data_IF_593605690640
#
_entry.id   IF_593605690640
#
_cell.length_a   1.000
_cell.length_b   1.000
_cell.length_c   1.000
_cell.angle_alpha   90.00
_cell.angle_beta   90.00
_cell.angle_gamma   90.00
#
_symmetry.space_group_name_H-M   'P 1'
#
loop_
_entity.id
_entity.type
_entity.pdbx_description
1 polymer ?
#
# COMPACT_ATOMS: atom_id res chain seq x y z
N UNK A 1 -3.77 -64.00 -69.61
CA UNK A 1 -4.04 -61.92 -69.82
C UNK A 1 -4.54 -62.09 -68.05
N UNK A 2 -4.26 -61.41 -67.60
CA UNK A 2 -4.55 -61.19 -66.00
C UNK A 2 -4.89 -59.45 -65.79
N UNK A 3 -6.22 -59.16 -65.65
CA UNK A 3 -6.75 -57.86 -65.51
C UNK A 3 -6.24 -57.44 -64.27
N UNK A 4 -5.71 -56.10 -63.77
CA UNK A 4 -5.27 -55.43 -62.90
C UNK A 4 -6.64 -54.79 -62.74
N UNK A 5 -7.29 -55.14 -61.25
CA UNK A 5 -8.44 -53.86 -61.38
C UNK A 5 -7.85 -53.02 -59.71
N UNK A 6 -8.58 -51.56 -60.31
CA UNK A 6 -7.21 -50.62 -59.88
C UNK A 6 -9.14 -49.69 -59.48
N UNK A 7 -8.83 -50.03 -57.90
CA UNK A 7 -9.91 -49.39 -57.12
C UNK A 7 -9.68 -47.91 -57.08
N UNK A 8 -11.02 -46.78 -57.27
CA UNK A 8 -10.87 -45.63 -57.23
C UNK A 8 -10.20 -45.39 -56.01
N UNK A 9 -9.35 -44.59 -55.51
CA UNK A 9 -9.16 -43.96 -54.42
C UNK A 9 -9.60 -43.14 -54.36
N UNK A 10 -11.03 -42.93 -52.84
CA UNK A 10 -11.89 -42.21 -53.00
C UNK A 10 -11.52 -40.72 -52.57
N UNK A 11 -12.05 -39.43 -53.11
CA UNK A 11 -11.85 -38.22 -53.26
C UNK A 11 -11.17 -37.84 -51.60
N UNK A 12 -10.35 -37.38 -51.35
CA UNK A 12 -10.02 -36.66 -50.14
C UNK A 12 -11.09 -35.92 -49.68
N UNK A 13 -11.96 -36.57 -48.58
CA UNK A 13 -12.56 -36.17 -47.87
C UNK A 13 -12.28 -34.78 -47.06
N UNK A 14 -12.50 -33.14 -47.10
CA UNK A 14 -11.80 -32.36 -46.69
C UNK A 14 -13.40 -32.14 -45.47
N UNK A 15 -12.89 -33.02 -44.25
CA UNK A 15 -13.96 -32.65 -42.78
C UNK A 15 -12.62 -31.37 -42.39
N UNK A 16 -13.67 -30.15 -42.59
CA UNK A 16 -14.02 -29.32 -41.67
C UNK A 16 -13.65 -29.43 -40.08
N UNK A 17 -12.87 -30.39 -39.32
CA UNK A 17 -12.87 -30.52 -37.82
C UNK A 17 -12.69 -29.28 -37.48
N UNK A 18 -13.88 -28.48 -36.77
CA UNK A 18 -13.52 -27.31 -36.06
C UNK A 18 -13.75 -27.93 -34.64
N UNK A 19 -12.37 -28.27 -34.57
CA UNK A 19 -11.94 -28.55 -32.71
C UNK A 19 -11.80 -27.59 -32.10
N UNK A 20 -13.05 -27.23 -30.53
CA UNK A 20 -12.92 -26.56 -30.09
C UNK A 20 -11.57 -26.14 -28.96
N UNK A 21 -10.72 -25.30 -28.50
CA UNK A 21 -9.85 -24.71 -28.03
C UNK A 21 -9.84 -25.61 -26.72
N UNK A 22 -8.92 -26.33 -25.91
CA UNK A 22 -8.30 -27.28 -25.07
C UNK A 22 -7.90 -25.71 -23.75
N UNK A 23 -8.57 -26.33 -22.74
CA UNK A 23 -8.29 -25.46 -21.27
C UNK A 23 -7.24 -26.45 -20.56
N UNK A 24 -6.62 -25.56 -20.14
CA UNK A 24 -5.63 -25.98 -19.15
C UNK A 24 -5.12 -25.18 -17.84
N UNK A 25 -4.17 -25.36 -16.95
CA UNK A 25 -3.43 -24.63 -15.88
C UNK A 25 -2.42 -24.56 -16.15
N UNK A 26 -2.24 -22.82 -16.04
CA UNK A 26 -0.61 -22.63 -16.09
C UNK A 26 0.23 -23.47 -15.36
N UNK A 27 1.61 -23.92 -15.55
CA UNK A 27 2.31 -24.26 -15.24
C UNK A 27 3.19 -22.93 -14.48
N UNK A 28 3.59 -23.18 -13.53
CA UNK A 28 4.29 -21.77 -12.39
C UNK A 28 5.75 -22.64 -11.91
N UNK A 29 6.62 -21.81 -12.03
CA UNK A 29 7.92 -22.20 -11.65
C UNK A 29 7.86 -21.31 -10.02
N UNK A 30 7.64 -20.24 -10.05
CA UNK A 30 7.74 -19.78 -8.85
C UNK A 30 6.45 -18.66 -8.69
N UNK A 31 6.18 -18.20 -7.31
CA UNK A 31 5.67 -17.04 -7.39
C UNK A 31 6.15 -15.98 -5.57
N UNK A 32 5.92 -14.54 -6.22
CA UNK A 32 6.18 -13.85 -4.81
C UNK A 32 5.46 -12.90 -4.66
N UNK A 33 5.15 -12.58 -3.22
CA UNK A 33 4.38 -11.63 -2.86
C UNK A 33 5.21 -10.12 -2.50
N UNK A 34 4.59 -8.73 -3.08
CA UNK A 34 5.09 -7.89 -3.29
C UNK A 34 4.31 -7.11 -1.95
N UNK A 35 4.48 -6.26 -1.13
CA UNK A 35 3.71 -5.62 -0.21
C UNK A 35 4.39 -4.11 -0.94
N UNK A 36 3.69 -3.20 -1.07
CA UNK A 36 3.56 -1.19 -1.33
C UNK A 36 3.17 -0.76 0.04
N UNK A 37 4.56 -0.01 0.33
CA UNK A 37 4.39 1.16 1.78
C UNK A 37 3.47 2.09 1.27
N UNK A 38 2.10 1.54 1.11
CA UNK A 38 0.69 3.21 0.73
C UNK A 38 0.18 2.62 2.02
N UNK A 39 -0.71 3.46 1.61
CA UNK A 39 -1.98 3.39 2.34
C UNK A 39 -3.28 3.61 1.93
N UNK A 40 -4.19 3.00 1.52
CA UNK A 40 -4.60 1.26 1.76
C UNK A 40 -2.82 1.16 1.03
N UNK A 41 -2.93 -0.21 2.45
CA UNK A 41 -1.44 -1.23 1.57
C UNK A 41 -1.71 -2.26 0.49
N UNK A 42 -1.05 -1.96 -0.77
CA UNK A 42 -1.54 -2.74 -1.99
C UNK A 42 -0.55 -4.07 -1.92
N UNK A 43 -0.93 -5.30 -2.02
CA UNK A 43 -0.43 -6.42 -2.18
C UNK A 43 -0.38 -7.25 -3.70
N UNK A 44 0.61 -7.10 -4.58
CA UNK A 44 0.74 -7.76 -5.68
C UNK A 44 1.64 -9.22 -5.78
N UNK A 45 0.90 -10.31 -6.51
CA UNK A 45 1.56 -11.28 -6.17
C UNK A 45 2.46 -11.55 -8.00
N UNK A 46 3.33 -11.40 -8.28
CA UNK A 46 4.03 -12.09 -9.47
C UNK A 46 4.23 -13.84 -9.35
N UNK A 47 3.70 -13.75 -10.70
CA UNK A 47 3.90 -15.16 -10.75
C UNK A 47 5.06 -15.37 -12.07
N UNK A 48 5.69 -16.21 -12.12
CA UNK A 48 6.77 -16.39 -12.94
C UNK A 48 6.75 -18.55 -13.77
N UNK A 49 6.45 -18.51 -14.67
CA UNK A 49 6.34 -19.92 -15.25
C UNK A 49 6.48 -20.04 -16.95
N UNK A 50 6.21 -21.39 -17.05
CA UNK A 50 6.60 -21.34 -18.69
C UNK A 50 5.26 -22.40 -19.50
N UNK A 51 4.96 -21.68 -20.33
CA UNK A 51 3.92 -22.36 -21.18
C UNK A 51 4.85 -23.25 -22.39
N UNK A 52 3.80 -24.49 -22.37
CA UNK A 52 4.61 -25.74 -22.99
C UNK A 52 5.24 -25.62 -24.38
N UNK A 53 4.73 -24.97 -25.23
CA UNK A 53 5.00 -24.42 -26.95
C UNK A 53 4.22 -23.08 -26.95
N UNK A 54 4.74 -22.37 -28.09
CA UNK A 54 4.16 -21.16 -28.64
C UNK A 54 2.71 -20.36 -29.17
N UNK A 55 2.01 -21.74 -29.30
CA UNK A 55 0.83 -21.74 -29.39
C UNK A 55 -0.24 -21.66 -28.37
N UNK A 56 0.51 -22.25 -27.15
CA UNK A 56 -0.74 -22.03 -25.51
C UNK A 56 -0.08 -20.58 -25.33
N UNK A 57 -1.96 -20.11 -24.71
CA UNK A 57 -1.64 -18.80 -24.29
C UNK A 57 -2.21 -18.71 -22.32
N UNK A 58 -1.83 -17.67 -22.35
CA UNK A 58 -2.66 -17.20 -20.89
C UNK A 58 -4.69 -16.54 -21.13
N UNK A 59 -4.95 -17.35 -20.84
CA UNK A 59 -6.41 -17.37 -20.51
C UNK A 59 -7.36 -16.53 -20.07
N UNK A 60 -7.83 -16.86 -18.58
CA UNK A 60 -8.96 -16.56 -17.05
C UNK A 60 -7.23 -16.21 -16.19
N UNK A 61 -7.96 -15.15 -15.65
CA UNK A 61 -6.93 -15.23 -14.40
C UNK A 61 -8.54 -15.24 -13.63
N UNK A 62 -8.54 -15.95 -11.79
CA UNK A 62 -9.35 -15.77 -11.33
C UNK A 62 -9.00 -15.39 -9.87
N UNK A 63 -9.39 -15.15 -8.95
CA UNK A 63 -9.20 -14.90 -7.54
C UNK A 63 -10.20 -15.07 -6.88
N UNK A 64 -10.46 -15.62 -5.79
CA UNK A 64 -11.39 -15.91 -4.63
C UNK A 64 -10.40 -15.74 -3.15
N UNK A 65 -11.48 -15.22 -2.13
CA UNK A 65 -11.19 -14.90 -0.91
C UNK A 65 -11.90 -15.73 0.15
N UNK A 66 -11.46 -16.87 0.72
CA UNK A 66 -12.13 -16.77 2.02
C UNK A 66 -11.27 -16.60 3.36
N UNK A 67 -11.56 -15.84 4.02
CA UNK A 67 -11.30 -15.37 5.20
C UNK A 67 -9.58 -14.86 5.29
N UNK A 68 -9.00 -15.47 5.69
CA UNK A 68 -7.19 -15.25 5.22
C UNK A 68 -6.72 -15.93 4.29
N UNK A 69 -7.45 -17.04 4.00
CA UNK A 69 -7.13 -17.70 2.53
C UNK A 69 -7.79 -16.83 1.40
N UNK A 70 -6.18 -16.39 -0.07
CA UNK A 70 -6.60 -16.44 -1.48
C UNK A 70 -6.66 -17.40 -1.74
N UNK A 71 -7.57 -18.07 -2.92
CA UNK A 71 -7.22 -18.92 -3.77
C UNK A 71 -7.03 -18.59 -5.40
N UNK A 72 -6.09 -18.60 -6.13
CA UNK A 72 -6.04 -17.82 -7.18
C UNK A 72 -6.12 -19.00 -8.69
N UNK A 73 -6.37 -18.92 -9.48
CA UNK A 73 -6.03 -19.68 -10.86
C UNK A 73 -6.18 -18.76 -12.15
N UNK A 74 -4.67 -19.41 -12.62
CA UNK A 74 -3.99 -19.22 -14.23
C UNK A 74 -4.54 -20.21 -14.97
N UNK A 75 -5.12 -19.97 -16.10
CA UNK A 75 -5.60 -21.02 -16.97
C UNK A 75 -4.42 -20.78 -18.19
N UNK A 76 -4.76 -21.76 -18.83
CA UNK A 76 -4.30 -21.62 -20.21
C UNK A 76 -5.07 -22.08 -20.95
N UNK A 77 -5.30 -21.86 -22.82
CA UNK A 77 -5.60 -21.80 -23.93
C UNK A 77 -4.83 -22.06 -24.94
N UNK A 78 -4.74 -23.41 -25.78
CA UNK A 78 -4.74 -23.90 -26.92
C UNK A 78 -5.35 -24.57 -27.53
N UNK A 79 -5.22 -23.93 -29.14
CA UNK A 79 -5.87 -24.36 -30.41
C UNK A 79 -5.04 -26.19 -30.98
N UNK A 80 -6.20 -27.07 -30.72
CA UNK A 80 -5.29 -28.20 -30.64
C UNK A 80 -4.96 -28.73 -32.35
N UNK A 81 -5.22 -27.72 -33.60
CA UNK A 81 -5.02 -27.75 -34.72
C UNK A 81 -3.63 -26.84 -34.70
N UNK A 82 -3.60 -26.27 -34.46
CA UNK A 82 -2.27 -25.34 -34.24
C UNK A 82 -0.52 -25.92 -34.94
N UNK A 83 0.17 -26.06 -35.57
CA UNK A 83 1.18 -26.55 -36.12
C UNK A 83 2.35 -25.39 -34.51
N UNK A 84 2.73 -26.31 -33.44
CA UNK A 84 3.49 -25.52 -32.65
C UNK A 84 4.74 -25.99 -32.46
N UNK A 85 5.57 -25.40 -32.03
CA UNK A 85 7.13 -25.40 -31.78
C UNK A 85 7.00 -26.11 -30.63
N UNK A 86 8.18 -26.90 -30.17
CA UNK A 86 7.89 -28.10 -28.85
C UNK A 86 9.31 -27.23 -28.26
N UNK A 87 8.98 -25.85 -27.74
CA UNK A 87 10.11 -24.95 -27.20
C UNK A 87 8.82 -24.36 -26.10
N UNK A 88 10.12 -24.40 -24.57
CA UNK A 88 9.01 -23.64 -23.66
C UNK A 88 8.94 -22.14 -23.79
N UNK A 89 8.15 -21.86 -23.40
CA UNK A 89 8.28 -20.51 -23.73
C UNK A 89 7.28 -19.34 -22.13
N UNK A 90 8.35 -18.70 -21.69
CA UNK A 90 8.98 -18.27 -20.49
C UNK A 90 7.30 -17.26 -20.47
N UNK A 91 6.61 -17.35 -19.60
CA UNK A 91 5.88 -15.27 -18.91
C UNK A 91 6.19 -15.27 -17.39
N UNK A 92 5.45 -14.48 -17.51
CA UNK A 92 5.59 -13.41 -15.81
C UNK A 92 4.20 -13.18 -15.57
N UNK A 93 3.46 -12.94 -14.85
CA UNK A 93 2.29 -12.23 -14.49
C UNK A 93 2.00 -11.64 -13.04
N UNK A 94 0.85 -10.73 -13.23
CA UNK A 94 0.89 -9.81 -12.03
C UNK A 94 -0.58 -9.97 -11.32
N UNK A 95 -0.88 -10.44 -10.30
CA UNK A 95 -2.57 -10.25 -9.52
C UNK A 95 -2.24 -9.37 -8.41
N UNK A 96 -3.20 -7.93 -8.25
CA UNK A 96 -3.62 -7.39 -7.63
C UNK A 96 -4.50 -8.48 -6.43
N UNK A 97 -3.95 -8.18 -5.14
CA UNK A 97 -4.82 -9.33 -4.63
C UNK A 97 -5.94 -8.20 -3.69
N UNK A 98 -7.01 -8.75 -3.81
CA UNK A 98 -7.97 -7.83 -2.91
C UNK A 98 -7.60 -7.54 -1.44
N UNK A 99 -7.23 -6.84 -0.76
CA UNK A 99 -6.60 -6.74 0.73
C UNK A 99 -7.52 -5.26 1.45
N UNK A 100 -8.31 -5.19 0.34
CA UNK A 100 -8.98 -3.93 1.47
C UNK A 100 -9.95 -4.66 2.81
N UNK A 101 -10.46 -3.71 3.68
CA UNK A 101 -10.90 -4.35 4.72
C UNK A 101 -10.62 -5.49 5.16
N UNK A 102 -9.31 -5.79 5.29
CA UNK A 102 -8.72 -6.65 5.74
C UNK A 102 -7.77 -6.36 7.31
N UNK A 103 -8.10 -7.30 8.17
CA UNK A 103 -7.08 -6.91 9.63
C UNK A 103 -5.94 -7.24 9.40
N UNK A 104 -4.92 -6.91 10.18
CA UNK A 104 -3.71 -7.18 11.14
C UNK A 104 -3.72 -8.92 11.20
N UNK A 105 -2.73 -9.67 10.37
CA UNK A 105 -2.88 -10.72 10.18
C UNK A 105 -1.96 -11.48 9.15
N UNK A 106 -1.67 -12.69 9.68
CA UNK A 106 -1.17 -13.49 8.26
C UNK A 106 -2.11 -14.12 7.37
N UNK A 107 -2.22 -14.01 6.29
CA UNK A 107 -2.88 -14.31 5.02
C UNK A 107 -1.83 -15.39 3.89
N UNK A 108 -2.71 -16.54 3.53
CA UNK A 108 -2.14 -16.99 2.47
C UNK A 108 -2.52 -17.29 1.18
N UNK A 109 -2.25 -17.53 0.29
CA UNK A 109 -1.93 -17.14 -1.53
C UNK A 109 -1.88 -18.34 -2.21
N UNK A 110 -3.18 -19.19 -2.28
CA UNK A 110 -2.47 -20.43 -3.31
C UNK A 110 -2.77 -20.25 -4.74
N UNK A 111 -1.98 -20.44 -5.95
CA UNK A 111 -1.66 -19.92 -7.14
C UNK A 111 -1.29 -21.36 -7.84
N UNK A 112 -2.63 -22.21 -8.43
CA UNK A 112 -2.02 -23.52 -8.92
C UNK A 112 -1.51 -24.32 -8.66
N UNK A 113 -1.43 -24.40 -7.11
CA UNK A 113 -0.59 -25.68 -5.96
C UNK A 113 0.55 -24.63 -5.61
N UNK A 114 0.82 -23.54 -5.82
CA UNK A 114 2.07 -22.95 -5.45
C UNK A 114 1.50 -22.41 -4.02
N UNK A 115 1.83 -21.99 -2.73
CA UNK A 115 1.36 -21.59 -1.87
C UNK A 115 2.83 -20.33 -1.55
N UNK A 116 1.74 -19.37 -1.23
CA UNK A 116 2.87 -18.10 -0.59
C UNK A 116 2.20 -17.60 0.54
N UNK A 117 2.48 -16.32 1.16
CA UNK A 117 2.34 -16.29 2.58
C UNK A 117 2.47 -14.85 2.62
N UNK A 118 1.62 -13.55 2.98
CA UNK A 118 2.31 -12.27 4.02
C UNK A 118 1.50 -11.98 4.77
N UNK A 119 2.25 -10.81 5.73
CA UNK A 119 1.67 -10.51 6.63
C UNK A 119 1.04 -8.97 6.39
N UNK A 120 -0.01 -8.31 6.75
CA UNK A 120 -0.51 -7.28 7.57
C UNK A 120 -0.50 -7.06 8.59
N UNK A 121 0.48 -5.75 8.85
CA UNK A 121 1.13 -5.11 10.57
C UNK A 121 -0.04 -4.48 11.20
N UNK A 122 -1.23 -3.65 10.18
CA UNK A 122 -2.01 -3.34 10.12
C UNK A 122 -3.45 -3.60 9.79
N UNK A 123 -4.68 -3.13 10.11
CA UNK A 123 -5.84 -3.28 9.79
C UNK A 123 -5.62 -2.44 8.60
N UNK A 124 -5.73 -3.11 7.07
CA UNK A 124 -6.20 -2.20 5.66
C UNK A 124 -7.45 -1.96 5.03
N UNK A 125 -7.95 -0.73 6.07
CA UNK A 125 -9.24 -0.37 5.60
C UNK A 125 -8.82 1.14 4.92
N UNK A 126 -10.06 1.79 4.23
CA UNK A 126 -9.59 2.76 3.38
C UNK A 126 -9.87 4.12 4.57
N UNK A 127 -10.09 4.29 5.51
CA UNK A 127 -9.54 4.64 7.02
C UNK A 127 -8.01 5.17 7.18
N UNK A 128 -7.31 5.44 7.34
CA UNK A 128 -5.93 5.43 7.51
C UNK A 128 -5.67 5.13 9.02
N UNK A 129 -4.77 4.61 9.39
CA UNK A 129 -4.66 3.68 10.42
C UNK A 129 -4.59 4.80 11.62
N UNK A 130 -5.92 4.28 12.61
CA UNK A 130 -5.96 5.57 12.92
C UNK A 130 -4.70 5.48 14.48
N UNK A 131 -4.25 6.69 14.18
CA UNK A 131 -3.26 6.64 15.32
C UNK A 131 -3.82 5.92 16.76
N UNK A 132 -2.68 4.68 16.84
CA UNK A 132 -3.35 3.89 18.00
C UNK A 132 -3.74 5.33 19.12
N UNK A 133 -5.57 5.22 19.22
CA UNK A 133 -6.22 6.26 20.66
C UNK A 133 -5.17 5.49 21.34
N UNK A 134 -4.55 6.74 22.19
CA UNK A 134 -3.79 6.33 23.83
C UNK A 134 -5.12 5.63 23.85
N UNK A 135 -4.71 4.67 24.81
CA UNK A 135 -5.30 3.52 25.95
C UNK A 135 -5.54 4.92 26.76
N UNK A 136 -7.18 4.44 27.26
CA UNK A 136 -8.14 5.84 27.64
C UNK A 136 -7.18 6.38 28.90
N UNK A 137 -6.33 6.94 28.70
CA UNK A 137 -5.82 7.55 30.08
C UNK A 137 -6.21 8.47 30.34
N UNK A 138 -7.24 7.78 31.24
CA UNK A 138 -7.51 8.79 32.38
C UNK A 138 -8.12 10.33 32.17
N UNK A 139 -9.01 10.61 31.34
CA UNK A 139 -9.13 11.80 30.97
C UNK A 139 -7.99 12.70 31.36
N UNK A 140 -6.97 13.45 30.98
CA UNK A 140 -6.01 14.00 30.81
C UNK A 140 -6.89 15.48 31.36
N UNK A 141 -7.39 15.93 32.48
CA UNK A 141 -8.24 17.22 32.46
C UNK A 141 -8.37 17.95 31.40
N UNK A 142 -9.01 18.36 30.40
CA UNK A 142 -9.16 19.56 29.54
C UNK A 142 -8.27 20.72 29.98
N UNK A 143 -6.85 21.12 30.34
CA UNK A 143 -6.46 22.14 31.54
C UNK A 143 -7.14 23.21 30.31
N UNK A 144 -7.89 23.49 30.96
CA UNK A 144 -8.34 25.38 30.48
C UNK A 144 -6.62 25.85 30.48
N UNK A 145 -5.88 26.30 29.29
CA UNK A 145 -4.99 27.36 29.41
C UNK A 145 -6.19 29.18 29.81
N UNK A 146 -5.95 29.11 30.75
CA UNK A 146 -6.28 30.17 30.70
C UNK A 146 -5.60 31.04 32.14
N UNK A 147 -4.99 32.11 30.64
CA UNK A 147 -4.21 33.23 30.82
C UNK A 147 -4.23 34.24 30.12
N UNK A 148 -4.12 34.97 30.53
CA UNK A 148 -3.74 36.64 29.82
C UNK A 148 -2.63 36.92 29.31
N UNK A 149 -2.72 37.46 27.83
CA UNK A 149 -1.60 38.14 27.15
C UNK A 149 -1.80 39.27 27.44
N UNK A 150 0.00 39.61 28.15
CA UNK A 150 0.13 41.01 28.41
C UNK A 150 1.38 41.33 27.61
N UNK A 151 1.68 42.88 27.50
CA UNK A 151 2.71 43.43 26.61
C UNK A 151 3.97 43.34 27.88
N UNK A 152 4.87 42.40 28.20
CA UNK A 152 5.97 42.15 28.70
C UNK A 152 7.42 43.58 28.56
N UNK A 153 6.91 44.88 29.30
CA UNK A 153 7.44 45.66 29.29
C UNK A 153 8.81 46.08 30.10
N UNK A 154 9.99 46.25 29.65
CA UNK A 154 10.97 46.86 30.00
C UNK A 154 11.06 47.89 29.81
N UNK A 155 10.76 48.94 30.86
CA UNK A 155 10.87 50.35 30.91
C UNK A 155 12.10 51.58 31.75
N UNK A 156 13.07 52.53 31.05
CA UNK A 156 14.07 52.81 32.38
C UNK A 156 13.30 54.36 32.12
N UNK A 157 12.40 54.36 33.64
CA UNK A 157 12.00 55.27 34.33
C UNK A 157 12.75 56.91 34.33
N UNK A 158 12.87 57.80 33.74
CA UNK A 158 13.71 58.61 33.87
C UNK A 158 13.73 59.10 35.09
N UNK A 159 14.98 59.56 35.56
CA UNK A 159 15.24 60.10 37.00
C UNK A 159 14.44 61.68 37.61
N UNK A 160 13.59 61.65 38.08
CA UNK A 160 13.41 62.93 38.58
C UNK A 160 14.43 63.25 39.43
N UNK A 161 14.79 65.08 39.58
CA UNK A 161 15.75 65.76 40.05
C UNK A 161 17.02 65.23 41.11
N UNK A 162 16.47 64.10 42.15
CA UNK A 162 17.55 63.45 43.04
C UNK A 162 17.04 62.03 43.10
N UNK A 163 17.37 61.12 41.69
CA UNK A 163 16.77 59.54 41.88
C UNK A 163 17.13 58.90 40.55
N UNK A 164 18.49 58.09 40.99
CA UNK A 164 19.32 57.76 39.37
C UNK A 164 18.15 57.33 39.06
N UNK A 165 18.16 56.97 37.42
CA UNK A 165 17.47 56.29 36.38
C UNK A 165 17.34 54.85 36.98
N UNK A 166 16.61 54.16 37.21
CA UNK A 166 16.11 52.51 36.97
C UNK A 166 15.89 52.11 36.49
N UNK A 167 15.68 50.85 35.79
CA UNK A 167 14.87 50.12 34.97
C UNK A 167 13.77 49.63 36.42
N UNK A 168 12.45 49.32 35.51
CA UNK A 168 11.68 48.94 36.45
C UNK A 168 11.37 47.49 37.16
N UNK A 169 10.64 46.51 37.53
CA UNK A 169 11.62 45.06 37.90
C UNK A 169 11.18 44.54 37.18
N UNK A 170 10.68 44.43 35.66
CA UNK A 170 10.31 43.47 34.44
C UNK A 170 11.76 43.46 33.43
N UNK A 171 12.19 44.32 34.08
CA UNK A 171 13.88 44.16 33.41
C UNK A 171 14.95 43.60 33.71
N UNK A 172 15.68 42.67 32.89
CA UNK A 172 16.72 42.00 33.13
C UNK A 172 18.08 42.48 32.58
N UNK A 173 19.22 42.16 32.95
CA UNK A 173 20.65 42.79 32.17
C UNK A 173 20.83 42.13 31.05
N UNK A 174 20.78 41.96 29.46
CA UNK A 174 21.27 41.62 28.90
C UNK A 174 22.86 41.40 28.45
N UNK A 175 23.01 40.60 27.92
CA UNK A 175 24.53 40.08 27.50
C UNK A 175 25.41 40.90 27.02
N UNK A 176 24.86 42.13 25.95
CA UNK A 176 25.55 42.85 25.62
C UNK A 176 25.44 44.62 26.15
N UNK A 177 25.10 44.49 27.37
CA UNK A 177 24.94 45.62 28.10
C UNK A 177 23.28 46.42 27.71
N UNK A 178 22.39 46.37 28.67
CA UNK A 178 21.21 46.89 27.98
C UNK A 178 20.38 46.13 29.08
N UNK A 179 18.99 46.93 28.48
CA UNK A 179 18.08 45.89 30.01
C UNK A 179 17.00 45.42 28.90
N UNK A 180 16.33 44.22 29.02
CA UNK A 180 14.99 43.54 27.99
C UNK A 180 14.19 42.92 29.37
N UNK A 181 13.15 42.69 28.62
CA UNK A 181 11.72 42.08 29.37
C UNK A 181 12.04 40.71 30.32
N UNK A 182 11.54 40.25 31.09
CA UNK A 182 11.97 39.21 31.94
C UNK A 182 10.64 37.89 31.82
N UNK A 183 9.75 38.07 31.00
CA UNK A 183 8.47 37.59 30.68
C UNK A 183 7.84 36.93 31.40
N UNK A 184 8.13 37.49 32.96
CA UNK A 184 6.95 37.30 34.01
C UNK A 184 6.46 38.44 34.28
N UNK A 185 4.81 38.42 33.82
CA UNK A 185 3.65 39.37 34.32
C UNK A 185 3.79 39.56 35.71
N UNK A 186 3.88 41.38 35.69
CA UNK A 186 3.69 42.01 36.68
C UNK A 186 2.25 43.01 36.66
N UNK A 187 2.22 43.61 37.72
CA UNK A 187 0.79 44.24 38.29
C UNK A 187 0.97 45.61 37.26
N UNK A 188 2.02 46.03 37.02
CA UNK A 188 2.29 47.56 36.32
C UNK A 188 2.02 47.19 34.51
N UNK A 189 1.81 46.23 34.50
CA UNK A 189 1.66 45.72 32.74
C UNK A 189 0.37 45.09 31.94
N UNK A 190 0.25 46.01 30.91
CA UNK A 190 -1.20 46.57 30.52
C UNK A 190 -1.45 45.04 29.53
N UNK A 191 -3.05 43.90 30.14
CA UNK A 191 -3.08 43.06 29.19
C UNK A 191 -3.14 43.39 27.56
N UNK A 192 -2.64 42.36 26.94
CA UNK A 192 -2.80 42.59 24.96
C UNK A 192 -4.38 42.16 25.33
N UNK A 193 -5.35 43.14 25.38
CA UNK A 193 -6.71 43.14 25.28
C UNK A 193 -6.99 42.29 23.29
N UNK A 194 -7.87 41.41 23.27
CA UNK A 194 -8.12 40.92 22.25
C UNK A 194 -10.08 40.91 22.29
#
# INVERSE_FOLDING_TARGET
MSEITITPTPPPTNIIVTAKPEKGLAVIDSAETILRNTFPVEVALIVRGNLPDDCTILDQRTQTRNGNAFSLELTTLRDPNANCTEALVPFEEQFELDVLDLKAGTYTVTINGIVQTFVLTNDNSDAPPTPIPPTPSEATPLFSLSGSVFHDLCAVIEATEDAEAAPTAGCVEDVDGGFIANGQYEEDEPPLIG
#
